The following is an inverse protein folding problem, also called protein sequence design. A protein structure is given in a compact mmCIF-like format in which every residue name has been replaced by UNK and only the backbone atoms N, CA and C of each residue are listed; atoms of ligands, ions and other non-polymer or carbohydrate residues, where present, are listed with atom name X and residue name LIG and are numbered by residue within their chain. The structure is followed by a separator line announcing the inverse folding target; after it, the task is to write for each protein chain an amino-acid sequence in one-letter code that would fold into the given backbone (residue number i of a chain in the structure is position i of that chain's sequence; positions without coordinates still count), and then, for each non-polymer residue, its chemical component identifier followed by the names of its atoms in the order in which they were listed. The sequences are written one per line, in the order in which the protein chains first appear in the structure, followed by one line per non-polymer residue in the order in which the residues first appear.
data_IF_129194327835
#
_entry.id   IF_129194327835
#
_cell.length_a   1.000
_cell.length_b   1.000
_cell.length_c   1.000
_cell.angle_alpha   90.00
_cell.angle_beta   90.00
_cell.angle_gamma   90.00
#
_symmetry.space_group_name_H-M   'P 1'
#
loop_
_entity.id
_entity.type
_entity.pdbx_description
1 polymer ?
#
# COMPACT_ATOMS: atom_id res chain seq x y z
N UNK A 1 -5.89 -29.81 -1.75
CA UNK A 1 -5.58 -28.43 -2.24
C UNK A 1 -4.36 -28.37 -2.23
N UNK A 2 -3.55 -27.69 -3.02
CA UNK A 2 -2.25 -27.24 -3.70
C UNK A 2 -2.09 -25.99 -2.63
N UNK A 3 -0.83 -26.17 -2.75
CA UNK A 3 -0.05 -24.65 -1.80
C UNK A 3 -0.40 -23.66 -2.04
N UNK A 4 -0.78 -22.95 -3.60
CA UNK A 4 -0.89 -22.31 -4.12
C UNK A 4 -2.58 -21.97 -3.52
N UNK A 5 -3.45 -22.81 -3.37
CA UNK A 5 -5.13 -22.45 -3.37
C UNK A 5 -4.89 -22.10 -1.74
N UNK A 6 -4.23 -23.25 -0.89
CA UNK A 6 -4.28 -22.68 0.49
C UNK A 6 -3.79 -20.63 0.97
N UNK A 7 -3.29 -20.79 0.03
CA UNK A 7 -2.58 -18.96 -0.13
C UNK A 7 -3.32 -18.23 -0.73
N UNK A 8 -4.13 -18.13 -1.25
CA UNK A 8 -5.27 -17.75 -1.73
C UNK A 8 -6.10 -17.99 -0.91
N UNK A 9 -6.74 -18.98 -0.19
CA UNK A 9 -7.89 -18.96 0.79
C UNK A 9 -7.84 -18.03 1.98
N UNK A 10 -6.28 -18.31 2.28
CA UNK A 10 -5.76 -17.16 3.55
C UNK A 10 -5.77 -16.22 3.54
N UNK A 11 -5.58 -15.67 1.92
CA UNK A 11 -5.44 -13.88 1.85
C UNK A 11 -6.80 -13.54 1.18
N UNK A 12 -7.48 -14.45 1.21
CA UNK A 12 -9.16 -14.00 0.66
C UNK A 12 -9.57 -13.76 2.03
N UNK A 13 -9.40 -14.59 3.03
CA UNK A 13 -10.37 -14.50 4.45
C UNK A 13 -9.34 -13.14 5.35
N UNK A 14 -8.22 -13.18 5.02
CA UNK A 14 -7.94 -11.49 5.47
C UNK A 14 -8.40 -10.05 4.82
N UNK A 15 -8.82 -10.24 3.47
CA UNK A 15 -9.18 -9.23 2.99
C UNK A 15 -10.26 -8.99 3.74
N UNK A 16 -11.35 -10.62 3.73
CA UNK A 16 -12.47 -10.19 4.28
C UNK A 16 -12.61 -9.76 5.90
N UNK A 17 -12.12 -10.29 6.76
CA UNK A 17 -11.43 -9.59 8.11
C UNK A 17 -11.69 -8.48 8.39
N UNK A 18 -10.46 -7.61 7.55
CA UNK A 18 -10.25 -6.72 7.62
C UNK A 18 -11.22 -4.99 6.67
N UNK A 19 -12.45 -5.56 6.16
CA UNK A 19 -13.11 -5.04 4.82
C UNK A 19 -13.68 -3.60 5.71
N UNK A 20 -13.07 -2.57 5.31
CA UNK A 20 -13.28 -1.73 5.85
C UNK A 20 -15.03 -0.58 5.59
N UNK A 21 -15.85 -0.26 5.73
CA UNK A 21 -16.72 0.65 5.42
C UNK A 21 -16.73 1.24 4.26
N UNK A 22 -15.91 2.05 3.93
CA UNK A 22 -15.42 2.35 2.64
C UNK A 22 -14.95 2.16 1.95
N UNK A 23 -14.41 0.76 2.02
CA UNK A 23 -13.94 0.13 1.28
C UNK A 23 -12.07 0.60 1.23
N UNK A 24 -11.75 -0.92 0.62
CA UNK A 24 -10.08 -0.86 0.28
C UNK A 24 -9.55 0.37 -0.67
N UNK A 25 -8.44 0.90 -0.51
CA UNK A 25 -7.56 1.96 -1.44
C UNK A 25 -6.70 0.81 -1.87
N UNK A 26 -6.95 0.41 -2.97
CA UNK A 26 -5.51 -0.38 -3.73
C UNK A 26 -4.90 0.62 -4.95
N UNK A 27 -3.44 0.10 -4.28
CA UNK A 27 -2.25 1.40 -4.81
C UNK A 27 -1.74 0.51 -6.04
N UNK A 28 -2.26 0.85 -7.06
CA UNK A 28 -2.55 -0.22 -8.50
C UNK A 28 -0.89 0.68 -8.71
N UNK A 29 0.16 -0.10 -9.41
CA UNK A 29 1.52 0.02 -9.80
C UNK A 29 1.57 -0.24 -11.58
N UNK A 30 0.60 -1.10 -11.75
CA UNK A 30 0.45 -2.34 -12.63
C UNK A 30 1.40 -3.44 -13.28
N UNK A 31 2.40 -3.53 -11.63
CA UNK A 31 3.08 -4.80 -11.79
C UNK A 31 2.73 -5.64 -11.60
N UNK A 32 3.10 -6.86 -11.58
CA UNK A 32 2.54 -8.51 -11.36
C UNK A 32 2.00 -8.45 -9.42
N UNK A 33 2.71 -7.40 -8.65
CA UNK A 33 1.97 -8.18 -7.62
C UNK A 33 0.89 -6.92 -7.39
N UNK A 34 0.89 -5.78 -7.85
CA UNK A 34 -0.43 -5.23 -8.20
C UNK A 34 -1.51 -5.91 -9.09
N UNK A 35 -1.25 -5.94 -9.73
CA UNK A 35 -2.29 -7.45 -10.73
C UNK A 35 -3.06 -8.29 -9.68
N UNK A 36 -1.99 -8.81 -9.02
CA UNK A 36 -1.98 -10.17 -8.25
C UNK A 36 -2.82 -9.83 -6.94
N UNK A 37 -2.59 -8.74 -6.25
CA UNK A 37 -3.55 -7.78 -5.61
C UNK A 37 -4.97 -7.67 -6.03
N UNK A 38 -5.11 -6.96 -7.20
CA UNK A 38 -6.11 -6.75 -7.69
C UNK A 38 -7.18 -8.08 -8.05
N UNK A 39 -6.19 -9.01 -8.89
CA UNK A 39 -7.68 -10.48 -8.69
C UNK A 39 -8.09 -11.02 -7.22
N UNK A 40 -7.08 -10.98 -6.16
CA UNK A 40 -7.44 -11.33 -4.90
C UNK A 40 -8.76 -10.32 -4.23
N UNK A 41 -8.59 -9.09 -4.39
CA UNK A 41 -9.70 -8.25 -4.30
C UNK A 41 -11.03 -8.62 -5.17
N UNK A 42 -11.22 -8.85 -6.64
CA UNK A 42 -11.92 -9.17 -7.09
C UNK A 42 -12.45 -10.66 -6.71
N UNK A 43 -11.64 -11.34 -6.38
CA UNK A 43 -12.24 -13.23 -6.01
C UNK A 43 -13.20 -12.78 -4.64
N UNK A 44 -12.50 -11.93 -3.96
CA UNK A 44 -13.09 -11.51 -2.16
C UNK A 44 -14.04 -10.67 -2.22
N UNK A 45 -14.63 -10.08 -3.64
CA UNK A 45 -15.98 -9.69 -3.56
C UNK A 45 -15.95 -8.20 -2.55
N UNK A 46 -15.26 -7.91 -1.66
CA UNK A 46 -14.69 -6.53 -1.06
C UNK A 46 -14.45 -5.50 -1.92
N UNK A 47 -15.02 -4.38 -1.44
CA UNK A 47 -15.34 -3.21 -2.04
C UNK A 47 -14.00 -2.56 -1.99
N UNK A 48 -13.52 -2.16 -3.03
CA UNK A 48 -12.45 -1.01 -3.26
C UNK A 48 -12.42 -0.30 -3.93
N UNK A 49 -11.12 0.52 -3.97
CA UNK A 49 -11.28 1.64 -5.46
C UNK A 49 -9.39 1.29 -5.81
N UNK A 50 -9.54 0.96 -7.15
CA UNK A 50 -7.68 1.15 -7.69
C UNK A 50 -7.46 2.51 -8.24
N UNK A 51 -6.48 3.10 -7.79
CA UNK A 51 -5.86 3.97 -8.33
C UNK A 51 -4.33 3.71 -8.66
N UNK A 52 -4.37 4.34 -9.85
CA UNK A 52 -2.83 4.31 -10.79
C UNK A 52 -2.10 5.54 -10.30
N UNK A 53 -1.44 5.89 -9.52
CA UNK A 53 -0.43 7.54 -9.43
C UNK A 53 0.40 7.25 -10.55
N UNK A 54 0.06 8.97 -11.40
CA UNK A 54 0.77 8.54 -12.37
C UNK A 54 2.11 9.78 -12.05
N UNK A 55 3.13 8.89 -12.16
CA UNK A 55 4.19 9.33 -11.82
C UNK A 55 5.52 10.23 -12.98
N UNK A 56 4.46 10.65 -14.47
CA UNK A 56 5.95 11.15 -15.14
C UNK A 56 6.59 10.63 -15.70
N UNK A 57 6.64 9.94 -15.53
CA UNK A 57 8.21 8.56 -15.63
C UNK A 57 8.17 7.27 -16.22
N UNK A 58 7.18 6.69 -15.81
CA UNK A 58 6.49 5.13 -16.04
C UNK A 58 6.34 5.13 -18.17
N UNK A 59 6.95 3.59 -18.57
CA UNK A 59 6.78 3.71 -19.28
C UNK A 59 5.74 3.40 -20.27
N UNK A 60 5.78 4.26 -21.53
CA UNK A 60 4.27 4.25 -22.46
C UNK A 60 3.61 3.21 -22.38
N UNK A 61 4.40 2.17 -22.65
CA UNK A 61 3.90 0.36 -22.67
C UNK A 61 3.24 0.19 -21.28
N UNK A 62 3.24 0.56 -20.14
CA UNK A 62 2.80 0.32 -18.84
C UNK A 62 1.45 1.36 -18.91
N UNK A 63 1.71 2.12 -19.51
CA UNK A 63 0.34 3.47 -19.07
C UNK A 63 -0.83 2.87 -19.87
N UNK A 64 -0.39 1.93 -21.43
CA UNK A 64 -1.45 1.84 -21.96
C UNK A 64 -1.67 0.33 -21.58
N UNK A 65 -0.68 -0.62 -21.01
CA UNK A 65 -1.58 -1.27 -20.36
C UNK A 65 -2.63 -1.09 -19.42
N UNK A 66 -2.24 -0.22 -18.63
CA UNK A 66 -3.21 0.20 -17.58
C UNK A 66 -4.61 0.27 -18.32
N UNK A 67 -4.39 1.53 -19.20
CA UNK A 67 -5.66 1.91 -19.83
C UNK A 67 -6.56 1.01 -20.69
N UNK A 68 -5.56 -0.41 -21.24
CA UNK A 68 -6.35 -1.00 -21.84
C UNK A 68 -6.95 -2.35 -21.24
N UNK A 69 -6.10 -2.80 -20.53
CA UNK A 69 -6.27 -3.96 -19.56
C UNK A 69 -7.14 -4.05 -18.00
N UNK A 70 -7.18 -2.62 -17.63
CA UNK A 70 -7.30 -2.06 -16.46
C UNK A 70 -8.37 -0.69 -16.90
N UNK A 71 -9.20 -0.98 -17.28
CA UNK A 71 -9.60 0.81 -17.67
C UNK A 71 -10.69 0.90 -16.24
N UNK A 72 -10.90 0.14 -15.11
CA UNK A 72 -11.64 0.70 -14.29
C UNK A 72 -10.69 0.95 -13.16
N UNK A 73 -9.32 1.38 -13.29
CA UNK A 73 -8.45 1.85 -12.95
C UNK A 73 -8.56 3.02 -12.59
N UNK A 74 -8.59 3.85 -11.82
CA UNK A 74 -8.60 5.51 -11.35
C UNK A 74 -7.43 5.67 -11.60
N UNK A 75 -6.75 6.53 -12.90
CA UNK A 75 -5.83 7.36 -12.96
C UNK A 75 -5.73 8.49 -12.72
N UNK A 76 -4.85 9.04 -11.62
CA UNK A 76 -4.87 10.20 -10.65
C UNK A 76 -3.12 10.72 -10.70
N UNK A 77 -2.94 11.89 -11.68
CA UNK A 77 -2.04 12.81 -11.39
C UNK A 77 -1.81 13.75 -9.99
N UNK A 78 -1.17 13.16 -9.15
CA UNK A 78 -0.30 13.82 -7.48
C UNK A 78 -0.14 15.52 -7.80
N UNK A 79 -1.32 16.17 -7.29
CA UNK A 79 -1.27 17.64 -7.08
C UNK A 79 -0.51 18.45 -5.88
N UNK A 80 0.18 19.66 -5.64
CA UNK A 80 0.37 19.69 -4.26
C UNK A 80 -0.57 20.53 -3.64
N UNK A 81 -0.26 21.13 -2.55
CA UNK A 81 -1.07 21.88 -1.99
C UNK A 81 -1.79 23.49 -2.78
N UNK A 82 -1.74 23.46 -4.05
CA UNK A 82 -1.95 24.71 -4.74
C UNK A 82 -2.64 24.12 -6.01
N UNK A 83 -2.84 23.05 -5.49
CA UNK A 83 -3.62 22.31 -7.19
C UNK A 83 -2.89 21.86 -8.10
N UNK A 84 -1.53 22.01 -7.88
CA UNK A 84 -0.90 21.91 -9.52
C UNK A 84 -0.36 20.85 -9.50
N UNK A 85 -0.18 19.88 -10.66
CA UNK A 85 0.25 18.62 -11.22
C UNK A 85 1.90 18.64 -10.63
N UNK A 86 2.23 17.29 -9.74
CA UNK A 86 3.13 17.36 -9.43
C UNK A 86 3.61 16.02 -10.15
N UNK A 87 4.72 16.39 -10.87
CA UNK A 87 5.83 15.57 -11.95
C UNK A 87 6.88 15.22 -11.25
N UNK A 88 7.91 14.56 -11.89
CA UNK A 88 9.53 14.22 -11.88
C UNK A 88 9.93 15.59 -12.05
N UNK A 89 9.48 16.07 -13.52
CA UNK A 89 10.23 17.31 -14.04
C UNK A 89 9.98 18.57 -12.86
N UNK A 90 9.12 18.71 -12.15
CA UNK A 90 8.80 19.63 -11.86
C UNK A 90 9.45 19.89 -10.20
N UNK A 91 9.49 18.23 -9.45
CA UNK A 91 10.08 18.09 -8.40
C UNK A 91 11.28 17.97 -8.59
N UNK A 92 12.10 17.59 -9.29
CA UNK A 92 13.57 17.90 -9.27
C UNK A 92 14.36 19.52 -9.24
N UNK A 93 13.77 20.40 -9.92
CA UNK A 93 14.12 21.33 -9.81
C UNK A 93 14.08 22.03 -8.13
N UNK A 94 12.73 21.70 -7.63
CA UNK A 94 12.18 21.98 -6.64
C UNK A 94 12.77 21.70 -5.19
N UNK A 95 13.70 20.48 -5.46
CA UNK A 95 14.91 19.61 -4.64
C UNK A 95 16.24 19.87 -4.71
N UNK A 96 16.34 20.79 -5.89
CA UNK A 96 17.66 21.06 -6.50
C UNK A 96 18.65 19.84 -6.44
N UNK A 97 18.03 19.00 -6.83
CA UNK A 97 18.79 17.45 -7.00
C UNK A 97 17.67 16.12 -8.07
N UNK A 98 18.42 15.80 -8.65
CA UNK A 98 16.93 13.84 -9.13
C UNK A 98 17.51 13.23 -8.04
N UNK A 99 16.40 12.45 -7.80
CA UNK A 99 16.00 11.27 -6.52
C UNK A 99 17.59 10.36 -6.76
N UNK A 100 17.83 9.84 -5.76
CA UNK A 100 18.90 9.10 -5.81
C UNK A 100 18.15 7.58 -4.87
N UNK A 101 18.81 6.40 -4.59
CA UNK A 101 18.20 5.12 -3.90
C UNK A 101 18.19 5.40 -2.52
N UNK A 102 18.89 6.53 -1.92
CA UNK A 102 18.69 6.84 -0.41
C UNK A 102 18.07 7.79 -0.43
N UNK A 103 18.09 9.26 -1.27
CA UNK A 103 17.48 10.41 -0.88
C UNK A 103 15.78 10.13 -2.00
N UNK A 104 14.80 9.41 -1.85
CA UNK A 104 13.63 8.49 -2.41
C UNK A 104 12.51 9.81 -2.96
N UNK A 105 12.62 11.19 -2.30
CA UNK A 105 11.38 11.76 -2.03
C UNK A 105 10.54 11.65 -3.53
N UNK A 106 10.25 11.18 -4.42
CA UNK A 106 9.54 10.83 -5.59
C UNK A 106 9.00 10.11 -5.13
N UNK A 107 9.04 8.56 -4.25
CA UNK A 107 8.24 7.20 -3.79
C UNK A 107 7.64 8.53 -3.13
N UNK A 108 7.74 9.20 -2.26
CA UNK A 108 6.51 9.99 -1.17
C UNK A 108 5.59 10.92 -2.12
N UNK A 109 6.34 11.46 -2.96
CA UNK A 109 5.59 12.86 -3.43
C UNK A 109 4.51 12.45 -4.98
N UNK A 110 4.97 11.12 -5.46
CA UNK A 110 4.37 10.87 -6.20
C UNK A 110 3.76 9.60 -6.15
N UNK A 111 4.15 8.50 -5.52
CA UNK A 111 3.45 7.25 -4.88
C UNK A 111 2.54 6.93 -3.70
N UNK A 112 3.00 7.89 -2.81
CA UNK A 112 2.88 7.12 -1.57
C UNK A 112 1.44 8.15 -1.08
N UNK A 113 1.76 9.35 -1.19
CA UNK A 113 0.52 10.02 -1.02
C UNK A 113 -0.90 10.04 -1.11
N UNK A 114 -1.50 8.90 -1.92
CA UNK A 114 -2.47 8.47 -2.12
C UNK A 114 -3.41 7.17 -1.24
N UNK A 115 -4.79 7.63 -0.57
CA UNK A 115 -5.37 6.73 0.45
C UNK A 115 -5.40 7.17 1.44
N UNK A 116 -5.38 8.34 1.54
CA UNK A 116 -4.94 8.94 2.89
C UNK A 116 -6.05 8.46 3.65
N UNK A 117 -5.99 8.20 4.64
CA UNK A 117 -7.15 7.88 6.11
C UNK A 117 -7.27 6.68 5.62
N UNK A 118 -7.82 5.88 4.49
CA UNK A 118 -8.33 4.81 4.01
C UNK A 118 -7.22 3.49 4.33
N UNK A 119 -7.87 2.43 4.14
CA UNK A 119 -7.27 1.38 4.37
C UNK A 119 -6.38 0.80 2.84
N UNK A 120 -5.13 0.79 3.17
CA UNK A 120 -4.35 0.69 1.56
C UNK A 120 -4.21 -1.22 1.30
N UNK A 121 -4.38 -1.00 0.34
CA UNK A 121 -3.89 -2.80 -0.27
C UNK A 121 -2.57 -2.51 -0.90
N UNK A 122 -1.14 -3.07 -0.58
CA UNK A 122 -0.10 -3.16 -1.57
C UNK A 122 0.59 -4.53 -1.84
N UNK A 123 1.36 -4.77 -3.04
CA UNK A 123 1.57 -5.89 -3.12
C UNK A 123 2.99 -6.01 -2.86
N UNK A 124 3.53 -5.95 -1.41
CA UNK A 124 4.80 -6.25 -0.74
C UNK A 124 5.44 -7.23 -0.30
N UNK A 125 5.99 -7.94 -0.67
CA UNK A 125 6.59 -8.95 -1.06
C UNK A 125 7.80 -8.61 0.39
N UNK A 126 7.98 -9.79 1.10
CA UNK A 126 8.70 -9.74 2.24
C UNK A 126 10.15 -10.72 1.61
N UNK A 127 10.26 -11.38 0.25
CA UNK A 127 11.45 -11.52 -0.48
C UNK A 127 12.69 -11.00 -0.66
N UNK A 128 12.00 -9.45 -0.86
CA UNK A 128 12.36 -8.44 -1.43
C UNK A 128 13.19 -7.73 -0.71
N UNK A 129 13.29 -8.00 0.36
CA UNK A 129 14.18 -7.27 1.49
C UNK A 129 14.00 -7.70 2.76
N UNK A 130 15.08 -7.89 3.83
CA UNK A 130 15.24 -8.17 5.02
C UNK A 130 14.76 -7.45 5.95
N UNK A 131 14.98 -6.40 5.37
CA UNK A 131 14.27 -4.84 6.18
C UNK A 131 12.72 -5.02 6.12
N UNK A 132 12.28 -5.29 4.97
CA UNK A 132 10.61 -5.36 5.12
C UNK A 132 10.15 -6.65 5.85
N UNK A 133 10.96 -7.88 5.92
CA UNK A 133 10.34 -9.00 6.38
C UNK A 133 10.77 -8.80 7.98
N UNK A 134 11.47 -7.75 8.59
CA UNK A 134 11.34 -7.41 10.12
C UNK A 134 10.31 -6.50 10.25
N UNK A 135 10.32 -6.23 9.34
CA UNK A 135 9.47 -4.26 9.72
C UNK A 135 7.88 -4.54 9.38
N UNK A 136 7.50 -4.80 8.43
CA UNK A 136 6.28 -5.03 7.95
C UNK A 136 5.39 -6.37 8.58
N UNK A 137 4.51 -6.21 8.93
CA UNK A 137 3.51 -7.21 9.17
C UNK A 137 2.51 -7.81 8.17
N UNK A 138 2.07 -8.51 8.20
CA UNK A 138 0.51 -8.84 7.37
C UNK A 138 -0.43 -7.92 7.05
N UNK A 139 -0.53 -7.33 8.12
CA UNK A 139 -1.41 -5.88 8.76
C UNK A 139 -0.76 -4.79 9.08
N UNK A 140 -0.35 -4.02 8.39
CA UNK A 140 0.78 -2.30 8.89
C UNK A 140 -0.39 -1.58 9.43
N UNK A 141 -0.77 -0.99 10.64
CA UNK A 141 -1.67 -0.04 10.89
C UNK A 141 -0.52 1.79 10.92
N UNK A 142 -0.23 2.57 10.44
CA UNK A 142 0.35 3.36 10.48
C UNK A 142 -0.03 4.70 11.13
N UNK A 143 -1.56 5.08 11.12
CA UNK A 143 -1.97 5.64 11.93
C UNK A 143 -3.01 4.80 13.16
N UNK A 144 -2.47 5.54 14.49
CA UNK A 144 -3.11 5.41 15.93
C UNK A 144 -4.31 5.32 15.62
N UNK A 145 -4.86 6.42 15.14
CA UNK A 145 -6.22 6.49 15.08
C UNK A 145 -7.36 5.52 14.14
N UNK A 146 -6.31 4.62 12.92
CA UNK A 146 -7.21 3.67 12.56
C UNK A 146 -6.77 2.65 13.69
N UNK A 147 -5.79 2.39 13.98
CA UNK A 147 -5.90 1.14 15.02
C UNK A 147 -7.07 1.29 15.84
N UNK A 148 -7.59 2.16 16.05
CA UNK A 148 -8.87 2.00 17.20
C UNK A 148 -10.79 1.81 16.59
N UNK A 149 -10.22 1.27 15.11
CA UNK A 149 -11.35 1.24 14.07
C UNK A 149 -11.62 -0.61 14.67
N UNK A 150 -12.77 -0.74 14.87
CA UNK A 150 -13.77 -1.87 15.36
C UNK A 150 -13.60 -3.21 14.40
N UNK A 151 -12.83 -3.16 13.07
CA UNK A 151 -12.15 -3.97 12.49
C UNK A 151 -11.10 -4.25 12.27
N UNK A 152 -10.08 -3.81 13.07
CA UNK A 152 -8.92 -4.16 13.90
C UNK A 152 -9.30 -4.69 15.67
N UNK A 153 -10.26 -4.56 16.64
CA UNK A 153 -10.11 -5.06 17.57
C UNK A 153 -10.95 -6.64 17.16
N UNK A 154 -11.39 -7.04 16.49
CA UNK A 154 -12.16 -7.96 16.56
C UNK A 154 -11.15 -9.18 16.20
N UNK A 155 -10.76 -8.93 15.15
CA UNK A 155 -9.42 -9.96 14.08
C UNK A 155 -8.41 -10.00 14.63
N UNK A 156 -8.26 -10.98 16.17
CA UNK A 156 -7.06 -11.09 17.11
C UNK A 156 -6.36 -11.87 16.34
N UNK A 157 -6.73 -12.95 15.33
CA UNK A 157 -5.87 -13.94 14.72
C UNK A 157 -4.99 -13.35 13.54
N UNK A 158 -5.53 -11.83 13.21
CA UNK A 158 -3.99 -11.47 12.23
C UNK A 158 -3.90 -10.02 13.13
N UNK A 159 -3.24 -10.30 14.06
CA UNK A 159 -2.80 -8.93 14.65
C UNK A 159 -1.75 -7.79 14.00
N UNK A 160 -2.14 -6.96 13.50
CA UNK A 160 -1.52 -6.00 12.61
C UNK A 160 -0.55 -4.91 13.43
N UNK A 161 0.79 -4.66 12.86
CA UNK A 161 1.54 -4.02 13.01
C UNK A 161 1.65 -2.32 13.02
N UNK A 162 1.06 -1.79 14.18
CA UNK A 162 1.40 -0.51 14.16
C UNK A 162 2.32 0.17 14.20
N UNK A 163 2.78 0.77 13.14
CA UNK A 163 3.83 2.53 12.48
C UNK A 163 2.89 3.76 13.57
N UNK A 164 3.74 4.57 13.92
CA UNK A 164 3.50 5.49 14.31
C UNK A 164 3.85 6.28 13.12
N UNK A 165 2.58 7.56 12.82
CA UNK A 165 2.43 8.01 11.52
C UNK A 165 3.61 9.65 12.35
N UNK A 166 4.71 9.64 11.67
CA UNK A 166 5.44 10.91 11.94
C UNK A 166 6.53 10.77 11.10
N UNK A 167 7.43 12.09 10.86
CA UNK A 167 8.52 11.89 10.10
C UNK A 167 10.08 11.47 10.84
N UNK A 168 9.82 10.92 12.07
CA UNK A 168 10.53 10.40 12.42
C UNK A 168 9.75 8.75 12.94
N UNK A 169 10.36 7.57 12.51
CA UNK A 169 9.96 6.02 12.76
C UNK A 169 10.66 6.54 14.41
N UNK A 170 9.81 6.37 15.11
CA UNK A 170 9.46 5.73 15.85
C UNK A 170 9.30 4.50 16.38
N UNK A 171 9.79 3.32 16.18
CA UNK A 171 9.27 1.83 16.77
C UNK A 171 8.94 2.43 17.83
N UNK A 172 7.79 2.16 18.27
CA UNK A 172 7.08 1.13 19.69
C UNK A 172 8.12 0.11 19.87
N UNK A 173 8.88 -0.10 20.61
CA UNK A 173 9.14 -1.33 21.57
C UNK A 173 8.29 -1.52 22.12
N UNK A 174 6.92 -2.67 22.04
CA UNK A 174 6.68 -3.49 23.27
C UNK A 174 7.38 -3.39 24.28
N UNK A 175 6.91 -2.96 25.11
CA UNK A 175 7.30 -3.03 26.26
C UNK A 175 7.43 -4.86 27.22
N UNK A 176 8.67 -5.33 27.00
CA UNK A 176 8.66 -6.52 27.54
C UNK A 176 7.77 -7.31 28.07
N UNK A 177 7.33 -8.21 27.59
CA UNK A 177 6.53 -8.94 28.40
C UNK A 177 6.54 -10.22 27.27
N UNK A 178 7.22 -11.53 27.48
CA UNK A 178 7.53 -12.15 26.53
C UNK A 178 6.55 -13.30 25.75
N UNK A 179 6.27 -13.80 24.40
CA UNK A 179 5.33 -14.07 23.61
C UNK A 179 5.86 -13.61 22.20
N UNK A 180 7.05 -14.56 22.03
CA UNK A 180 7.56 -15.04 20.61
C UNK A 180 6.04 -16.01 19.77
N UNK A 181 5.70 -15.35 18.84
CA UNK A 181 4.91 -15.79 17.94
C UNK A 181 5.34 -15.95 16.88
N UNK A 182 5.77 -16.66 15.76
CA UNK A 182 5.80 -17.07 14.77
C UNK A 182 4.69 -16.82 13.32
#
# INVERSE_FOLDING_TARGET
MSELEEKVKKSLERLKAFEPEEGYYLAFSGGKDSVTCKALLDMSGCKYDATYRVTSVDPPELVRFIKNEHPDVKREVPRDSDGNPVTMWNLIPRKSMPPTRLVRYCCTSLKESGGDGRLTVTGVRWAESVNRQKNQGMVTIIDRKAAKKPEFAENRDFLPTIRGGGSKQRQLRSSKNGGTML
#
